data_IF_002716054054
#
_entry.id   IF_002716054054
#
_cell.length_a   1.000
_cell.length_b   1.000
_cell.length_c   1.000
_cell.angle_alpha   90.00
_cell.angle_beta   90.00
_cell.angle_gamma   90.00
#
_symmetry.space_group_name_H-M   'P 1'
#
loop_
_entity.id
_entity.type
_entity.pdbx_description
1 polymer ?
#
# COMPACT_ATOMS: atom_id res chain seq x y z
N UNK A 1 23.15 45.29 -76.37
CA UNK A 1 23.77 44.05 -75.56
C UNK A 1 23.77 43.89 -74.46
N UNK A 2 22.86 43.57 -73.61
CA UNK A 2 23.38 42.36 -73.06
C UNK A 2 23.84 42.60 -71.28
N UNK A 3 23.60 42.40 -70.34
CA UNK A 3 22.69 41.17 -69.39
C UNK A 3 21.80 41.88 -68.62
N UNK A 4 21.14 40.86 -67.88
CA UNK A 4 20.06 41.47 -66.96
C UNK A 4 20.55 40.07 -66.05
N UNK A 5 20.63 40.81 -64.88
CA UNK A 5 21.20 40.20 -63.69
C UNK A 5 20.13 39.40 -62.55
N UNK A 6 19.20 38.69 -62.67
CA UNK A 6 18.72 38.40 -61.87
C UNK A 6 19.32 37.59 -60.32
N UNK A 7 19.03 38.67 -59.19
CA UNK A 7 19.94 37.84 -58.22
C UNK A 7 18.77 36.77 -57.59
N UNK A 8 19.15 35.70 -57.66
CA UNK A 8 17.99 34.61 -56.93
C UNK A 8 17.88 34.64 -55.34
N UNK A 9 17.09 35.31 -54.66
CA UNK A 9 16.34 35.11 -53.36
C UNK A 9 16.65 33.51 -53.15
N UNK A 10 17.77 33.20 -52.07
CA UNK A 10 17.55 32.12 -51.49
C UNK A 10 16.75 31.74 -50.27
N UNK A 11 15.79 31.51 -50.00
CA UNK A 11 15.07 31.62 -49.12
C UNK A 11 15.50 30.63 -47.82
N UNK A 12 16.36 30.54 -47.29
CA UNK A 12 16.77 29.38 -46.32
C UNK A 12 15.42 29.13 -45.41
N UNK A 13 15.03 28.20 -45.86
CA UNK A 13 13.93 27.59 -44.63
C UNK A 13 14.74 26.82 -43.52
N UNK A 14 14.17 27.81 -42.66
CA UNK A 14 14.47 27.48 -41.18
C UNK A 14 13.70 26.08 -40.97
N UNK A 15 13.80 25.10 -41.52
CA UNK A 15 13.23 23.76 -40.69
C UNK A 15 13.80 23.68 -39.12
N UNK A 16 12.75 24.18 -38.62
CA UNK A 16 13.00 24.18 -37.41
C UNK A 16 11.80 22.85 -37.04
N UNK A 17 12.52 21.87 -37.71
CA UNK A 17 11.79 20.50 -36.98
C UNK A 17 11.54 20.76 -35.63
N UNK A 18 11.66 21.03 -34.81
CA UNK A 18 11.21 20.33 -33.22
C UNK A 18 11.43 18.88 -33.51
N UNK A 19 12.32 18.00 -33.68
CA UNK A 19 12.64 16.86 -33.14
C UNK A 19 12.13 16.37 -31.90
N UNK A 20 10.83 15.77 -32.03
CA UNK A 20 9.96 15.44 -30.73
C UNK A 20 10.71 14.14 -30.52
N UNK A 21 11.26 14.40 -28.88
CA UNK A 21 12.16 13.78 -28.43
C UNK A 21 11.40 11.94 -28.35
N UNK A 22 11.67 11.16 -28.80
CA UNK A 22 10.89 9.96 -28.88
C UNK A 22 11.17 9.32 -27.78
N UNK A 23 10.78 9.70 -26.63
CA UNK A 23 10.50 9.00 -25.58
C UNK A 23 9.11 8.31 -24.64
N UNK A 24 8.87 7.39 -24.24
CA UNK A 24 9.86 6.31 -24.59
C UNK A 24 9.70 5.81 -25.94
N UNK A 25 10.45 4.82 -26.16
CA UNK A 25 10.26 4.29 -27.65
C UNK A 25 10.73 2.61 -28.07
N UNK A 26 10.50 2.08 -28.82
CA UNK A 26 10.98 0.76 -28.53
C UNK A 26 12.57 0.49 -28.32
N UNK A 27 13.17 -0.32 -27.95
CA UNK A 27 14.78 -1.04 -27.97
C UNK A 27 14.97 -0.75 -26.31
N UNK A 28 15.66 -1.65 -25.87
CA UNK A 28 16.46 -1.84 -24.54
C UNK A 28 17.49 -0.74 -24.70
N UNK A 29 17.51 0.38 -23.92
CA UNK A 29 18.13 1.23 -22.94
C UNK A 29 19.73 1.35 -23.24
N UNK A 30 20.12 -0.08 -23.13
CA UNK A 30 21.61 -0.88 -22.62
C UNK A 30 21.64 -1.48 -23.55
N UNK A 31 21.13 -1.29 -24.75
CA UNK A 31 21.56 -2.12 -25.82
C UNK A 31 21.40 -1.24 -27.37
N UNK A 32 22.47 -1.42 -28.58
CA UNK A 32 22.42 -0.32 -29.85
C UNK A 32 21.19 -0.86 -30.87
N UNK A 33 20.23 -0.11 -31.21
CA UNK A 33 19.27 -0.10 -32.13
C UNK A 33 19.42 0.78 -32.52
N UNK A 34 18.13 0.61 -34.26
CA UNK A 34 17.80 1.40 -34.94
C UNK A 34 16.90 2.35 -34.75
N UNK A 35 16.28 2.58 -34.39
CA UNK A 35 14.87 3.02 -33.08
C UNK A 35 15.90 4.26 -32.93
N UNK A 36 15.27 5.43 -32.48
CA UNK A 36 15.71 6.68 -31.84
C UNK A 36 14.88 6.49 -30.50
N UNK A 37 15.41 6.97 -29.52
CA UNK A 37 15.05 6.76 -27.98
C UNK A 37 14.47 4.93 -27.61
N UNK A 38 14.41 4.82 -26.59
CA UNK A 38 14.57 3.90 -26.04
C UNK A 38 13.53 3.34 -25.07
N UNK A 39 13.18 2.17 -24.37
CA UNK A 39 12.00 1.49 -23.76
C UNK A 39 11.92 1.73 -22.39
N UNK A 40 13.08 2.62 -21.58
CA UNK A 40 12.99 2.78 -20.46
C UNK A 40 12.69 4.46 -20.42
N UNK A 41 11.66 5.15 -19.74
CA UNK A 41 10.94 6.57 -20.23
C UNK A 41 11.90 7.22 -19.32
N UNK A 42 12.32 7.09 -17.88
CA UNK A 42 13.40 7.76 -17.27
C UNK A 42 14.79 8.14 -17.96
N UNK A 43 15.44 6.70 -18.17
CA UNK A 43 16.55 6.61 -18.96
C UNK A 43 16.36 7.40 -19.84
N UNK A 44 15.46 6.96 -20.82
CA UNK A 44 15.53 7.47 -22.12
C UNK A 44 15.39 9.17 -22.14
N UNK A 45 14.64 9.86 -21.53
CA UNK A 45 14.59 11.28 -21.19
C UNK A 45 16.43 11.79 -20.64
N UNK A 46 16.96 11.29 -19.36
CA UNK A 46 18.04 11.67 -19.39
C UNK A 46 18.87 11.23 -20.28
N UNK A 47 19.27 10.92 -21.13
CA UNK A 47 20.44 10.08 -22.40
C UNK A 47 20.04 11.78 -23.79
N UNK A 48 18.68 11.56 -23.55
CA UNK A 48 18.00 12.57 -24.64
C UNK A 48 18.42 14.10 -24.08
N UNK A 49 18.31 14.30 -22.98
CA UNK A 49 18.98 15.51 -22.39
C UNK A 49 20.85 15.44 -22.43
N UNK A 50 21.76 14.32 -22.37
CA UNK A 50 22.74 14.76 -22.86
C UNK A 50 23.17 14.55 -24.13
N UNK A 51 22.22 13.77 -24.60
CA UNK A 51 22.42 13.98 -26.76
C UNK A 51 20.91 13.98 -27.44
N UNK A 52 20.43 14.64 -27.95
CA UNK A 52 19.33 14.93 -28.39
C UNK A 52 19.60 14.07 -29.77
N UNK A 53 20.51 13.77 -30.34
CA UNK A 53 20.80 12.84 -31.57
C UNK A 53 20.38 10.59 -31.24
N UNK A 54 20.39 10.79 -29.80
CA UNK A 54 19.59 9.58 -29.53
C UNK A 54 18.33 9.46 -29.82
N UNK A 55 17.57 10.59 -29.34
CA UNK A 55 16.08 10.76 -29.58
C UNK A 55 15.78 11.82 -30.87
N UNK A 56 16.39 11.51 -31.34
CA UNK A 56 16.39 12.19 -32.92
C UNK A 56 16.44 11.21 -34.32
N UNK A 57 17.96 10.24 -34.09
CA UNK A 57 17.97 9.59 -35.19
C UNK A 57 18.17 7.84 -34.72
N UNK A 58 18.81 7.55 -34.39
CA UNK A 58 19.08 6.45 -33.56
C UNK A 58 19.48 6.15 -32.35
N UNK A 59 19.78 4.85 -31.34
CA UNK A 59 20.08 4.48 -30.27
C UNK A 59 21.37 3.58 -30.78
N UNK A 60 22.92 4.19 -30.66
CA UNK A 60 23.91 3.71 -31.23
C UNK A 60 24.78 3.51 -29.41
N UNK A 61 26.28 3.59 -29.99
CA UNK A 61 26.78 2.89 -28.93
C UNK A 61 27.55 3.95 -27.97
N UNK A 62 27.15 5.43 -28.27
CA UNK A 62 27.22 6.63 -27.42
C UNK A 62 26.00 6.82 -26.83
N UNK A 63 24.63 6.76 -27.02
CA UNK A 63 23.67 6.44 -26.44
C UNK A 63 23.62 5.43 -25.23
N UNK A 64 23.79 3.92 -25.66
CA UNK A 64 24.33 3.69 -24.73
C UNK A 64 25.08 3.95 -23.69
N UNK A 65 26.38 4.46 -23.97
CA UNK A 65 27.74 4.23 -22.87
C UNK A 65 27.17 5.56 -21.71
N UNK A 66 25.94 6.85 -22.65
CA UNK A 66 25.21 7.67 -21.72
C UNK A 66 24.08 6.73 -20.33
N UNK A 67 23.52 5.88 -21.47
CA UNK A 67 22.71 5.43 -20.90
C UNK A 67 23.26 4.15 -19.45
N UNK A 68 24.42 3.86 -19.82
CA UNK A 68 25.07 3.29 -18.76
C UNK A 68 25.64 4.22 -17.79
N UNK A 69 25.75 5.39 -17.65
CA UNK A 69 26.55 6.22 -16.99
C UNK A 69 25.22 7.13 -16.11
N UNK A 70 24.27 7.39 -17.05
CA UNK A 70 23.08 8.15 -16.59
C UNK A 70 21.99 7.33 -15.65
N UNK A 71 21.88 6.40 -16.35
CA UNK A 71 20.52 5.56 -15.60
C UNK A 71 20.48 4.38 -14.50
N UNK A 72 21.64 5.10 -14.04
CA UNK A 72 21.99 4.04 -12.89
C UNK A 72 21.05 3.50 -11.93
N UNK A 73 20.12 2.80 -11.38
CA UNK A 73 19.43 2.80 -10.36
C UNK A 73 17.95 2.67 -11.33
N UNK A 74 17.56 2.43 -12.39
CA UNK A 74 16.22 2.99 -13.18
C UNK A 74 16.62 1.15 -13.66
N UNK A 75 15.43 0.46 -13.62
CA UNK A 75 15.57 -0.94 -13.51
C UNK A 75 14.28 -1.02 -14.38
N UNK A 76 13.65 -0.62 -14.48
CA UNK A 76 12.07 -0.66 -15.37
C UNK A 76 11.30 0.33 -16.80
N UNK A 77 11.50 -0.95 -17.96
CA UNK A 77 11.23 -2.35 -17.85
C UNK A 77 12.84 -3.09 -17.95
N UNK A 78 12.73 -4.60 -17.71
CA UNK A 78 13.91 -5.04 -17.57
C UNK A 78 13.79 -6.44 -17.74
N UNK A 79 14.82 -7.74 -18.43
CA UNK A 79 14.47 -9.15 -19.35
C UNK A 79 14.08 -9.63 -17.59
N UNK A 80 13.31 -10.53 -17.76
CA UNK A 80 12.03 -11.34 -17.22
C UNK A 80 10.89 -11.29 -16.79
N UNK A 81 10.67 -12.37 -16.40
CA UNK A 81 8.76 -12.00 -16.57
C UNK A 81 8.87 -11.52 -14.72
N UNK A 82 8.05 -10.87 -14.40
CA UNK A 82 7.76 -10.00 -13.15
C UNK A 82 6.89 -11.01 -12.09
N UNK A 83 6.34 -12.23 -12.45
CA UNK A 83 5.59 -13.09 -11.60
C UNK A 83 7.07 -13.95 -11.41
N UNK A 84 7.98 -13.86 -11.97
CA UNK A 84 9.01 -15.30 -11.65
C UNK A 84 10.63 -14.27 -11.13
N UNK A 85 11.03 -15.39 -10.30
CA UNK A 85 12.34 -15.00 -9.67
C UNK A 85 13.42 -15.45 -10.85
N UNK A 86 14.19 -13.89 -10.93
CA UNK A 86 15.80 -13.83 -11.95
C UNK A 86 16.56 -13.14 -11.42
N UNK A 87 17.62 -13.13 -12.46
CA UNK A 87 19.19 -12.47 -11.91
C UNK A 87 19.25 -10.63 -12.04
N UNK A 88 18.34 -10.50 -13.11
CA UNK A 88 18.31 -9.46 -13.47
C UNK A 88 17.22 -8.29 -12.14
N UNK A 89 17.41 -6.61 -11.78
CA UNK A 89 16.76 -6.21 -11.33
C UNK A 89 15.77 -5.48 -11.95
N UNK A 90 14.77 -5.26 -11.71
CA UNK A 90 13.29 -4.97 -12.38
C UNK A 90 12.56 -5.93 -12.90
N UNK A 91 11.81 -6.02 -13.87
CA UNK A 91 10.85 -6.51 -14.53
C UNK A 91 10.51 -6.38 -16.54
N UNK A 92 10.20 -7.38 -17.05
CA UNK A 92 10.17 -6.97 -18.32
C UNK A 92 8.45 -5.85 -18.66
N UNK A 93 7.33 -5.92 -17.44
CA UNK A 93 6.21 -5.30 -17.97
C UNK A 93 6.34 -3.63 -17.17
N UNK A 94 6.29 -3.08 -17.32
CA UNK A 94 7.13 -1.52 -16.98
C UNK A 94 5.88 -1.22 -16.06
N UNK A 95 5.12 -1.01 -16.19
CA UNK A 95 4.07 -0.58 -14.77
C UNK A 95 3.85 -1.39 -13.70
N UNK A 96 4.04 -2.72 -13.98
CA UNK A 96 3.96 -3.71 -13.02
C UNK A 96 5.81 -3.71 -12.07
N UNK A 97 6.26 -3.59 -13.11
CA UNK A 97 7.74 -3.38 -11.95
C UNK A 97 8.00 -1.62 -11.31
N UNK A 98 7.63 -0.78 -12.38
CA UNK A 98 7.30 0.47 -11.26
C UNK A 98 6.89 0.56 -10.40
N UNK A 99 5.51 -0.19 -10.13
CA UNK A 99 4.76 -0.32 -9.15
C UNK A 99 5.31 -1.52 -8.06
N UNK A 100 6.03 -2.65 -8.40
CA UNK A 100 7.27 -3.35 -7.30
C UNK A 100 8.36 -2.54 -7.06
N UNK A 101 8.82 -1.76 -7.77
CA UNK A 101 9.88 -1.21 -7.36
C UNK A 101 10.01 0.26 -6.66
N UNK A 102 8.57 0.69 -6.58
CA UNK A 102 8.28 1.42 -5.96
C UNK A 102 8.00 0.92 -4.71
N UNK A 103 7.61 0.09 -4.40
CA UNK A 103 6.59 -0.31 -2.87
C UNK A 103 8.14 -1.22 -2.41
N UNK A 104 8.85 -1.69 -2.93
CA UNK A 104 9.97 -2.60 -2.48
C UNK A 104 11.35 -1.61 -3.38
N UNK A 105 12.10 -0.58 -3.15
CA UNK A 105 13.16 -0.11 -3.47
C UNK A 105 14.29 -1.53 -3.47
N UNK A 106 14.56 -2.77 -3.06
CA UNK A 106 15.10 -3.45 -3.23
C UNK A 106 15.05 -3.82 -4.68
N UNK A 107 14.27 -4.55 -5.51
CA UNK A 107 13.75 -5.08 -6.39
C UNK A 107 14.36 -3.86 -7.76
N UNK A 108 14.75 -3.12 -7.36
CA UNK A 108 15.84 -2.32 -8.30
C UNK A 108 17.19 -1.90 -8.24
N UNK A 109 17.63 -2.59 -7.08
CA UNK A 109 18.96 -2.76 -6.70
C UNK A 109 19.58 -4.26 -6.91
N UNK A 110 18.97 -5.52 -6.36
CA UNK A 110 19.38 -6.73 -6.46
C UNK A 110 18.86 -7.54 -7.78
N UNK A 111 19.01 -8.87 -7.79
CA UNK A 111 18.34 -9.61 -8.52
C UNK A 111 16.86 -9.47 -8.42
N UNK A 112 15.73 -9.75 -8.91
CA UNK A 112 14.31 -10.06 -9.24
C UNK A 112 14.19 -11.29 -7.88
N UNK A 113 13.72 -11.43 -6.82
CA UNK A 113 14.14 -12.49 -5.61
C UNK A 113 12.13 -12.74 -5.57
N UNK A 114 12.27 -14.33 -4.47
CA UNK A 114 10.66 -14.48 -4.06
C UNK A 114 9.51 -13.37 -3.86
N UNK A 115 10.34 -12.21 -2.90
CA UNK A 115 9.20 -10.87 -2.57
C UNK A 115 8.82 -10.41 -3.53
N UNK A 116 9.85 -9.95 -4.88
CA UNK A 116 9.48 -8.98 -5.88
C UNK A 116 8.57 -9.90 -6.36
N UNK A 117 8.86 -11.42 -7.34
CA UNK A 117 8.22 -11.95 -7.99
C UNK A 117 6.30 -12.31 -7.15
N UNK A 118 6.04 -12.76 -5.99
CA UNK A 118 5.04 -12.90 -5.45
C UNK A 118 4.00 -11.79 -5.21
N UNK A 119 4.63 -10.44 -5.01
CA UNK A 119 3.97 -9.07 -4.73
C UNK A 119 4.12 -8.53 -5.74
N UNK A 120 4.54 -9.02 -7.50
CA UNK A 120 3.88 -8.90 -8.49
C UNK A 120 2.63 -9.65 -8.93
N UNK A 121 2.99 -11.03 -8.40
CA UNK A 121 1.77 -11.74 -8.94
C UNK A 121 0.42 -11.59 -8.08
N UNK A 122 0.88 -11.11 -7.11
CA UNK A 122 -0.43 -10.12 -5.55
C UNK A 122 -1.04 -9.15 -6.44
N UNK A 123 -0.62 -8.07 -6.91
CA UNK A 123 -0.83 -6.76 -7.10
C UNK A 123 -0.74 -6.18 -8.73
N UNK A 124 0.29 -6.85 -9.84
CA UNK A 124 0.34 -6.66 -10.84
C UNK A 124 -0.71 -6.81 -11.86
N UNK A 125 -1.60 -5.98 -12.40
CA UNK A 125 -2.46 -6.46 -13.34
C UNK A 125 -4.10 -6.19 -12.87
N UNK A 126 -4.08 -5.84 -11.36
CA UNK A 126 -5.12 -5.58 -10.46
C UNK A 126 -5.20 -4.24 -10.68
N UNK A 127 -6.75 -3.86 -10.95
CA UNK A 127 -7.53 -2.49 -11.42
C UNK A 127 -7.46 -1.82 -9.74
N UNK A 128 -6.96 -0.46 -9.97
CA UNK A 128 -7.58 0.30 -8.73
C UNK A 128 -8.70 0.26 -8.36
N UNK A 129 -9.25 0.21 -6.94
CA UNK A 129 -10.78 0.05 -6.55
C UNK A 129 -10.72 1.64 -5.80
N UNK A 130 -12.13 2.13 -6.06
CA UNK A 130 -12.34 3.75 -5.50
C UNK A 130 -13.77 3.35 -4.26
N UNK A 131 -13.28 3.67 -3.13
CA UNK A 131 -14.38 4.06 -2.35
C UNK A 131 -15.60 4.36 -2.57
N UNK A 132 -17.23 3.93 -2.47
CA UNK A 132 -18.05 4.42 -2.41
C UNK A 132 -17.79 6.00 -1.64
N UNK A 133 -19.10 6.83 -1.95
CA UNK A 133 -19.30 8.06 -1.34
C UNK A 133 -19.73 8.21 0.00
N UNK A 134 -18.92 8.15 1.30
CA UNK A 134 -19.19 7.75 2.28
C UNK A 134 -19.81 9.28 3.42
N UNK A 135 -20.47 9.06 4.10
CA UNK A 135 -20.98 10.09 5.54
C UNK A 135 -20.29 9.87 6.62
N UNK A 136 -19.28 8.81 6.62
CA UNK A 136 -18.38 8.71 7.98
C UNK A 136 -17.90 10.00 8.26
N UNK A 137 -17.59 9.45 9.64
CA UNK A 137 -17.09 10.95 9.98
C UNK A 137 -15.97 10.79 9.71
N UNK A 138 -14.91 11.72 9.48
CA UNK A 138 -13.68 11.99 8.73
C UNK A 138 -13.02 12.12 10.21
N UNK A 139 -11.66 11.52 9.91
CA UNK A 139 -10.76 11.46 11.05
C UNK A 139 -9.96 13.20 11.44
N UNK A 140 -10.44 14.23 10.60
CA UNK A 140 -9.69 15.32 10.14
C UNK A 140 -8.13 15.33 10.05
N UNK A 141 -7.61 14.39 9.64
CA UNK A 141 -6.05 14.32 9.27
C UNK A 141 -5.79 15.32 7.64
N UNK A 142 -4.69 16.42 7.84
CA UNK A 142 -4.76 16.58 6.61
C UNK A 142 -3.49 15.45 6.12
N UNK A 143 -3.81 14.80 4.43
CA UNK A 143 -3.06 14.05 3.58
C UNK A 143 -1.51 13.85 4.29
N UNK A 144 -0.74 14.87 4.25
CA UNK A 144 1.10 14.69 4.49
C UNK A 144 1.24 14.53 6.20
N UNK A 145 0.33 14.74 6.86
CA UNK A 145 0.27 14.98 8.24
C UNK A 145 -0.11 13.57 9.10
N UNK A 146 0.46 13.29 9.79
CA UNK A 146 0.99 11.91 10.65
C UNK A 146 0.07 11.65 12.33
N UNK A 147 -1.12 12.83 12.30
CA UNK A 147 -1.17 12.97 13.43
C UNK A 147 -1.96 11.92 14.74
N UNK A 148 -2.32 10.73 13.75
CA UNK A 148 -2.65 9.46 14.75
C UNK A 148 -1.36 8.60 14.44
N UNK A 149 -0.12 8.91 14.19
CA UNK A 149 0.89 7.43 14.10
C UNK A 149 1.04 7.17 15.57
N UNK A 150 0.25 7.11 16.54
CA UNK A 150 0.65 6.38 17.80
C UNK A 150 2.01 7.04 19.09
N UNK A 151 2.54 5.69 19.01
CA UNK A 151 3.88 6.23 19.72
C UNK A 151 4.44 7.71 18.76
N UNK A 152 4.71 7.53 17.87
CA UNK A 152 5.86 8.48 17.18
C UNK A 152 5.98 9.84 17.09
N UNK A 153 4.72 10.40 17.33
CA UNK A 153 3.15 11.76 18.05
C UNK A 153 2.83 11.84 19.06
N UNK A 154 3.22 11.13 20.31
CA UNK A 154 2.76 10.66 21.66
C UNK A 154 1.45 9.97 21.92
N UNK A 155 1.40 9.05 22.49
CA UNK A 155 0.63 8.13 22.57
C UNK A 155 -0.75 8.22 23.22
N UNK A 156 -0.98 9.35 23.60
CA UNK A 156 -2.68 10.05 24.02
C UNK A 156 -2.77 10.50 22.88
N UNK A 157 -2.25 11.73 22.24
CA UNK A 157 -3.17 12.60 21.28
C UNK A 157 -2.59 11.60 19.64
N UNK A 158 -1.59 10.89 19.69
CA UNK A 158 -1.69 10.09 18.37
C UNK A 158 -2.49 8.84 18.29
N UNK A 159 -3.89 8.66 18.76
CA UNK A 159 -4.73 7.97 18.85
C UNK A 159 -6.24 8.49 18.84
N UNK A 160 -6.85 7.47 17.44
CA UNK A 160 -8.08 8.19 16.91
C UNK A 160 -8.98 7.56 18.11
N UNK A 161 -9.76 8.25 18.59
CA UNK A 161 -11.03 8.40 19.67
C UNK A 161 -12.16 7.93 18.97
N UNK A 162 -12.76 7.01 19.08
CA UNK A 162 -13.95 6.46 18.09
C UNK A 162 -15.13 6.33 19.27
N UNK A 163 -16.28 6.39 18.47
CA UNK A 163 -17.88 6.07 19.12
C UNK A 163 -17.91 4.64 18.41
N UNK A 164 -18.45 3.96 18.99
CA UNK A 164 -19.18 2.27 18.65
C UNK A 164 -20.63 2.34 17.97
N UNK A 165 -20.08 1.89 16.86
CA UNK A 165 -21.34 1.79 15.80
C UNK A 165 -21.48 3.06 14.72
N UNK A 166 -20.47 3.87 15.18
CA UNK A 166 -20.61 5.23 14.09
C UNK A 166 -19.33 4.83 12.92
N UNK A 167 -19.17 4.67 11.86
CA UNK A 167 -18.44 4.92 10.66
C UNK A 167 -17.68 5.63 10.62
N UNK A 168 -16.09 5.57 10.52
CA UNK A 168 -15.35 6.22 10.09
C UNK A 168 -14.59 6.40 9.05
N UNK A 169 -13.56 7.68 8.56
CA UNK A 169 -13.35 7.34 7.45
C UNK A 169 -11.71 8.30 7.21
N UNK A 170 -10.90 8.19 6.69
CA UNK A 170 -9.49 8.91 6.67
C UNK A 170 -8.87 7.96 5.17
N UNK A 171 -7.37 8.43 5.90
CA UNK A 171 -6.60 8.40 4.95
C UNK A 171 -5.07 7.71 5.24
N UNK A 172 -4.16 7.03 4.63
CA UNK A 172 -2.88 6.58 4.95
C UNK A 172 -1.95 7.03 3.58
N UNK A 173 -1.29 7.50 3.85
CA UNK A 173 0.07 7.90 2.53
C UNK A 173 1.30 7.34 3.02
N UNK A 174 1.92 7.66 1.66
CA UNK A 174 3.22 7.11 2.09
C UNK A 174 3.86 8.15 1.11
N UNK A 175 5.58 7.87 1.08
CA UNK A 175 5.85 9.13 0.37
C UNK A 175 7.24 10.28 1.50
N UNK A 176 6.45 9.78 2.74
CA UNK A 176 7.39 10.11 3.62
C UNK A 176 7.70 9.41 4.92
N UNK A 177 7.88 9.72 6.40
CA UNK A 177 7.76 8.85 6.97
C UNK A 177 6.37 7.71 6.60
N UNK A 178 6.28 6.58 7.20
CA UNK A 178 5.35 5.62 6.91
C UNK A 178 3.82 6.14 7.66
N UNK A 179 2.02 6.68 7.15
CA UNK A 179 1.64 6.67 8.21
C UNK A 179 0.36 5.61 8.58
N UNK A 180 0.17 5.62 9.69
CA UNK A 180 0.08 4.50 10.71
C UNK A 180 -1.68 5.24 11.36
N UNK A 181 -2.71 4.95 11.54
CA UNK A 181 -4.04 5.11 11.89
C UNK A 181 -3.98 3.96 13.02
N UNK A 182 -3.71 4.83 14.27
CA UNK A 182 -4.00 4.20 15.21
C UNK A 182 -5.51 4.26 16.49
N UNK A 183 -6.51 3.12 16.34
CA UNK A 183 -7.38 3.28 17.56
C UNK A 183 -7.74 3.26 18.51
N UNK A 184 -7.97 3.55 19.77
CA UNK A 184 -7.46 3.43 21.07
C UNK A 184 -8.43 2.89 21.51
N UNK A 185 -8.35 1.54 21.96
CA UNK A 185 -9.28 0.35 22.30
C UNK A 185 -9.07 0.31 24.29
N UNK A 186 -8.94 1.34 24.74
CA UNK A 186 -8.58 1.17 26.50
C UNK A 186 -10.03 1.36 27.12
N UNK A 187 -10.30 -0.51 27.62
CA UNK A 187 -11.33 -1.05 28.27
C UNK A 187 -10.91 -1.27 29.46
N UNK A 188 -12.11 -1.07 30.64
CA UNK A 188 -11.92 -1.33 32.28
C UNK A 188 -12.44 -2.98 32.00
N UNK A 189 -12.91 -3.78 31.00
CA UNK A 189 -13.50 -5.14 30.67
C UNK A 189 -13.00 -5.75 29.84
N UNK A 190 -12.84 -6.80 29.33
CA UNK A 190 -12.60 -7.48 28.17
C UNK A 190 -14.13 -6.97 27.28
N UNK A 191 -14.01 -6.57 25.85
CA UNK A 191 -14.94 -6.38 24.79
C UNK A 191 -14.56 -7.22 23.70
N UNK A 192 -15.71 -7.47 23.19
CA UNK A 192 -15.55 -7.92 21.57
C UNK A 192 -16.03 -6.77 20.41
N UNK A 193 -15.33 -7.03 19.86
CA UNK A 193 -15.27 -5.73 18.47
C UNK A 193 -15.79 -6.40 17.87
N UNK A 194 -16.89 -6.30 16.22
CA UNK A 194 -16.52 -6.13 15.23
C UNK A 194 -16.31 -5.05 14.41
N UNK A 195 -14.87 -5.83 13.98
CA UNK A 195 -14.65 -4.11 13.02
C UNK A 195 -14.85 -4.56 11.58
N UNK A 196 -15.38 -3.33 11.30
CA UNK A 196 -15.72 -3.19 9.83
C UNK A 196 -14.24 -2.56 9.05
N UNK A 197 -13.88 -3.08 7.62
CA UNK A 197 -13.38 -2.15 6.81
C UNK A 197 -13.55 -2.09 5.61
N UNK A 198 -12.77 -1.36 4.70
CA UNK A 198 -13.14 -1.46 3.24
C UNK A 198 -11.72 0.01 2.63
N UNK A 199 -11.03 -0.57 1.90
CA UNK A 199 -9.92 0.32 1.58
C UNK A 199 -9.28 0.26 0.04
N UNK A 200 -8.86 1.25 -0.25
CA UNK A 200 -8.17 1.42 -1.90
C UNK A 200 -6.73 0.72 -1.81
N UNK A 201 -6.06 0.48 -1.00
CA UNK A 201 -5.03 -0.34 -0.92
C UNK A 201 -5.09 -1.60 0.00
N UNK A 202 -4.02 -2.39 -0.05
CA UNK A 202 -3.78 -3.52 0.42
C UNK A 202 -3.48 -2.93 2.33
N UNK A 203 -4.57 -3.82 2.66
CA UNK A 203 -4.58 -3.04 4.31
C UNK A 203 -3.71 -4.14 5.15
N UNK A 204 -3.10 -3.85 5.73
CA UNK A 204 -2.42 -4.12 7.54
C UNK A 204 -3.18 -3.93 8.52
N UNK A 205 -3.50 -4.68 9.28
CA UNK A 205 -3.88 -4.92 10.35
C UNK A 205 -3.76 -5.15 11.60
N UNK A 206 -2.92 -4.84 12.64
CA UNK A 206 -2.24 -4.89 13.98
C UNK A 206 -2.85 -4.47 15.46
N UNK A 207 -2.97 -6.04 16.12
CA UNK A 207 -3.88 -5.58 17.50
C UNK A 207 -2.25 -5.76 18.58
N UNK A 208 -2.26 -4.23 18.95
CA UNK A 208 -1.34 -3.42 19.82
C UNK A 208 -1.59 -3.90 21.35
N UNK A 209 -1.14 -3.97 22.30
CA UNK A 209 -1.15 -4.22 23.89
C UNK A 209 0.08 -3.33 24.23
N UNK A 210 -0.23 -2.13 24.78
CA UNK A 210 0.56 -1.31 25.71
C UNK A 210 0.52 -0.19 25.49
N UNK A 211 1.57 0.83 25.73
CA UNK A 211 1.50 2.56 26.03
C UNK A 211 3.04 3.22 25.64
N UNK A 212 3.35 2.28 24.52
CA UNK A 212 4.38 2.64 24.03
C UNK A 212 5.70 2.69 25.07
N UNK A 213 5.56 2.20 26.36
CA UNK A 213 6.76 2.56 27.47
C UNK A 213 6.93 0.57 27.33
N UNK A 214 6.50 0.16 27.34
CA UNK A 214 6.27 -1.25 27.36
C UNK A 214 5.87 -2.06 28.74
N UNK A 215 6.42 -3.39 28.83
CA UNK A 215 6.36 -4.19 27.78
C UNK A 215 4.76 -3.81 27.01
N UNK A 216 5.38 -4.01 25.64
CA UNK A 216 4.27 -4.11 24.55
C UNK A 216 4.14 -5.50 23.62
N UNK A 217 3.07 -5.63 23.26
CA UNK A 217 2.93 -7.06 22.61
C UNK A 217 1.72 -6.87 21.60
N UNK A 218 2.25 -7.53 20.22
CA UNK A 218 1.31 -7.75 19.14
C UNK A 218 0.66 -8.65 18.83
N UNK A 219 -1.06 -9.49 19.85
CA UNK A 219 -0.90 -10.69 19.64
C UNK A 219 -1.20 -11.11 18.11
N UNK A 220 -1.54 -10.36 17.12
CA UNK A 220 -2.07 -10.97 16.03
C UNK A 220 -1.84 -9.57 15.02
N UNK A 221 -1.06 -9.68 13.74
CA UNK A 221 -1.56 -9.28 12.16
C UNK A 221 -1.99 -9.54 11.56
N UNK A 222 -2.46 -9.14 10.86
CA UNK A 222 -3.68 -9.75 9.50
C UNK A 222 -3.10 -8.77 8.80
N UNK A 223 -3.57 -9.17 7.41
CA UNK A 223 -3.40 -8.28 6.03
C UNK A 223 -4.48 -8.63 4.78
N UNK A 224 -4.85 -7.62 4.78
CA UNK A 224 -6.13 -8.14 2.93
C UNK A 224 -5.57 -7.81 1.95
N UNK A 225 -5.56 -8.90 0.92
CA UNK A 225 -5.48 -7.81 -0.59
C UNK A 225 -6.26 -6.63 -0.75
N UNK A 226 -6.00 -6.07 -1.43
CA UNK A 226 -6.49 -4.90 -2.72
C UNK A 226 -7.86 -5.11 -3.33
N UNK A 227 -8.40 -4.70 -2.94
CA UNK A 227 -10.02 -4.62 -3.46
C UNK A 227 -10.43 -5.34 -3.24
N UNK A 228 -10.50 -6.19 -2.02
CA UNK A 228 -10.94 -6.96 -1.54
C UNK A 228 -12.68 -6.66 -0.84
N UNK A 229 -12.79 -5.51 -1.19
CA UNK A 229 -14.20 -5.10 -0.19
C UNK A 229 -14.48 -5.43 0.95
N UNK A 230 -15.52 -5.05 2.02
CA UNK A 230 -15.51 -4.82 3.04
C UNK A 230 -14.91 -6.09 3.80
N UNK A 231 -14.53 -6.03 4.63
CA UNK A 231 -13.77 -7.02 5.14
C UNK A 231 -14.20 -6.72 6.85
N UNK A 232 -14.32 -8.19 7.36
CA UNK A 232 -14.74 -8.16 9.07
C UNK A 232 -14.01 -8.63 10.05
N UNK A 233 -13.51 -8.26 10.93
CA UNK A 233 -12.98 -9.22 12.30
C UNK A 233 -13.37 -9.15 13.47
N UNK A 234 -13.81 -10.06 14.40
CA UNK A 234 -14.28 -10.33 15.16
C UNK A 234 -13.66 -10.87 16.37
N UNK A 235 -13.23 -10.00 17.22
CA UNK A 235 -12.21 -10.28 18.42
C UNK A 235 -12.11 -9.66 19.64
N UNK A 236 -11.23 -10.06 20.81
CA UNK A 236 -11.74 -9.61 21.77
C UNK A 236 -10.56 -8.31 22.33
N UNK A 237 -10.93 -7.52 22.28
CA UNK A 237 -10.15 -6.35 23.09
C UNK A 237 -10.27 -7.22 24.75
N UNK A 238 -8.99 -7.16 24.70
CA UNK A 238 -8.39 -7.16 26.77
C UNK A 238 -8.59 -5.99 27.83
N UNK A 239 -9.24 -6.04 28.65
CA UNK A 239 -9.13 -4.93 29.89
C UNK A 239 -7.53 -4.52 29.95
N UNK A 240 -7.79 -2.86 29.82
CA UNK A 240 -6.61 -2.35 29.71
C UNK A 240 -5.81 -1.03 28.08
N UNK A 241 -5.05 -1.37 28.44
CA UNK A 241 -4.28 0.29 27.06
C UNK A 241 -4.02 -1.00 25.90
N UNK A 242 -4.84 -0.07 24.88
CA UNK A 242 -4.94 -1.11 23.55
C UNK A 242 -4.79 -0.15 22.69
N UNK A 243 -4.50 -0.46 21.04
CA UNK A 243 -5.14 0.12 19.74
C UNK A 243 -5.34 -1.08 18.68
N UNK A 244 -6.23 -0.86 18.14
CA UNK A 244 -5.60 -1.64 16.46
C UNK A 244 -5.05 -0.23 15.75
N UNK A 245 -4.37 -0.59 15.25
CA UNK A 245 -3.28 -0.16 13.81
C UNK A 245 -3.88 -0.47 12.62
N UNK A 246 -4.03 0.37 12.28
CA UNK A 246 -4.25 0.29 10.79
C UNK A 246 -3.36 0.82 10.03
N UNK A 247 -2.91 -0.02 8.90
CA UNK A 247 -2.11 0.82 7.91
C UNK A 247 -2.16 -0.20 6.44
N UNK A 248 -0.49 -0.25 5.71
CA UNK A 248 -0.92 -0.39 4.36
C UNK A 248 0.13 -1.53 4.46
N UNK A 249 0.11 -2.87 3.69
CA UNK A 249 1.29 -3.78 3.64
C UNK A 249 0.32 -5.26 3.33
N UNK A 250 1.37 -6.30 3.40
CA UNK A 250 1.25 -7.50 3.96
C UNK A 250 1.68 -8.13 4.74
N UNK A 251 1.17 -9.67 5.31
CA UNK A 251 2.03 -10.17 6.37
C UNK A 251 3.05 -10.26 6.51
N UNK A 252 3.81 -10.52 5.62
CA UNK A 252 5.33 -10.19 5.61
C UNK A 252 5.59 -8.85 5.93
N UNK A 253 5.63 -7.64 5.55
CA UNK A 253 6.09 -6.23 5.48
C UNK A 253 5.01 -5.00 5.57
N UNK A 254 5.45 -4.15 6.07
CA UNK A 254 4.41 -3.04 5.65
C UNK A 254 5.44 -2.47 4.24
N UNK A 255 3.55 -1.87 3.77
CA UNK A 255 4.32 -1.02 2.92
C UNK A 255 5.03 0.58 3.00
N UNK A 256 5.87 0.79 2.83
CA UNK A 256 6.60 2.39 3.03
C UNK A 256 6.46 3.40 1.57
N UNK A 257 5.63 3.18 0.76
CA UNK A 257 5.86 3.76 -0.08
C UNK A 257 4.84 3.82 -1.43
N UNK A 258 4.71 3.80 -2.30
CA UNK A 258 3.58 4.02 -3.55
C UNK A 258 1.92 4.20 -3.00
N UNK A 259 2.08 5.30 -1.95
CA UNK A 259 0.49 5.36 -1.54
C UNK A 259 0.86 6.99 -1.01
N UNK A 260 1.12 7.71 -2.41
CA UNK A 260 1.31 9.31 -2.88
C UNK A 260 0.14 9.84 -2.53
N UNK A 261 -0.15 10.53 -1.84
CA UNK A 261 -0.91 11.98 -1.35
C UNK A 261 -1.77 12.30 -2.34
N UNK A 262 -3.06 12.10 -2.25
CA UNK A 262 -4.05 12.70 -3.49
C UNK A 262 -4.73 14.21 -3.58
N UNK A 263 -3.89 14.63 -2.71
CA UNK A 263 -4.10 16.07 -2.76
C UNK A 263 -2.31 17.24 -2.75
N UNK A 264 -2.74 18.05 -3.62
CA UNK A 264 -1.51 18.71 -4.01
C UNK A 264 -0.99 19.23 -2.92
N UNK A 265 0.14 19.36 -2.38
CA UNK A 265 0.82 19.64 -1.44
C UNK A 265 1.08 21.09 -2.31
N UNK A 266 0.69 22.28 -1.21
CA UNK A 266 0.49 23.57 -1.24
C UNK A 266 1.71 24.14 -1.28
N UNK A 267 2.86 24.03 -0.57
CA UNK A 267 3.81 23.98 0.13
C UNK A 267 5.01 23.51 -1.31
N UNK A 268 4.60 22.35 -1.84
CA UNK A 268 5.83 21.38 -2.89
C UNK A 268 4.78 21.30 -4.44
N UNK A 269 4.31 21.65 -4.84
CA UNK A 269 3.46 21.70 -6.12
C UNK A 269 4.45 20.73 -6.99
N UNK A 270 3.82 19.63 -7.40
CA UNK A 270 4.56 18.91 -8.62
C UNK A 270 5.10 19.58 -9.39
N UNK A 271 5.90 18.93 -10.30
CA UNK A 271 6.07 19.97 -11.08
C UNK A 271 5.76 19.56 -12.89
N UNK A 272 4.81 20.65 -13.15
CA UNK A 272 4.05 20.57 -14.20
C UNK A 272 4.38 19.26 -15.56
N UNK A 273 5.51 19.05 -15.79
CA UNK A 273 6.27 18.57 -16.77
C UNK A 273 6.64 17.12 -16.42
N UNK A 274 6.59 16.98 -15.04
CA UNK A 274 6.77 15.54 -14.71
C UNK A 274 5.67 14.69 -14.50
N UNK A 275 6.08 13.20 -15.33
CA UNK A 275 4.82 12.43 -15.57
C UNK A 275 4.58 12.37 -14.14
N UNK A 276 2.78 11.98 -13.94
CA UNK A 276 2.62 11.84 -12.63
C UNK A 276 2.87 10.69 -11.98
N UNK A 277 3.20 10.68 -10.85
CA UNK A 277 3.58 9.43 -10.03
C UNK A 277 2.63 8.40 -10.49
N UNK A 278 3.52 6.96 -10.49
CA UNK A 278 2.59 6.04 -10.78
C UNK A 278 2.05 5.01 -9.51
N UNK A 279 0.65 6.18 -9.25
CA UNK A 279 -0.25 5.35 -7.84
C UNK A 279 -1.11 4.25 -8.50
N UNK A 280 -0.76 3.54 -7.94
CA UNK A 280 -2.08 1.89 -8.65
C UNK A 280 -2.94 1.79 -7.40
N UNK A 281 -3.06 2.40 -6.19
CA UNK A 281 -3.26 2.27 -5.31
C UNK A 281 -3.96 3.34 -4.58
N UNK A 282 -5.51 3.78 -4.43
CA UNK A 282 -5.74 5.19 -3.19
C UNK A 282 -5.35 4.85 -1.85
N UNK A 283 -5.75 6.14 -1.37
CA UNK A 283 -5.08 6.69 -0.14
C UNK A 283 -6.67 6.43 0.68
N UNK A 284 -7.57 6.50 0.63
CA UNK A 284 -8.80 6.07 1.73
C UNK A 284 -9.02 4.70 1.99
N UNK A 285 -9.54 5.09 3.01
CA UNK A 285 -10.59 4.03 4.21
C UNK A 285 -12.05 4.34 4.57
N UNK A 286 -12.97 3.77 4.93
CA UNK A 286 -13.88 3.43 5.56
C UNK A 286 -13.53 2.23 6.90
N UNK A 287 -14.09 2.29 8.32
CA UNK A 287 -14.14 1.61 9.12
C UNK A 287 -15.31 1.68 10.18
N UNK A 288 -15.54 0.77 10.72
CA UNK A 288 -16.59 0.76 11.83
C UNK A 288 -16.36 -0.24 12.81
N UNK A 289 -16.44 0.24 14.33
CA UNK A 289 -16.35 -0.54 15.16
C UNK A 289 -17.36 -0.65 15.90
N UNK A 290 -18.02 -1.84 15.91
CA UNK A 290 -19.29 -2.42 16.75
C UNK A 290 -18.61 -3.12 17.91
N UNK A 291 -19.09 -2.58 19.35
CA UNK A 291 -19.15 -3.45 20.71
C UNK A 291 -20.09 -4.24 20.71
N UNK A 292 -19.87 -5.15 21.14
CA UNK A 292 -20.76 -6.56 21.26
C UNK A 292 -20.73 -6.68 22.42
N UNK A 293 -21.78 -7.94 22.78
CA UNK A 293 -22.05 -8.83 23.81
C UNK A 293 -20.16 -10.18 23.51
N UNK A 294 -19.73 -9.76 24.67
CA UNK A 294 -18.54 -10.57 24.32
C UNK A 294 -18.69 -12.35 23.90
N UNK A 295 -19.97 -12.34 24.95
CA UNK A 295 -20.55 -14.25 24.39
C UNK A 295 -20.77 -14.28 22.76
N UNK A 296 -21.06 -13.51 21.76
CA UNK A 296 -21.63 -12.95 20.58
C UNK A 296 -20.32 -13.33 19.68
N UNK A 297 -19.90 -14.97 19.74
CA UNK A 297 -18.75 -15.75 19.27
C UNK A 297 -18.86 -15.69 17.52
N UNK A 298 -19.85 -15.36 17.30
CA UNK A 298 -20.34 -15.61 15.70
C UNK A 298 -20.25 -14.37 15.50
N UNK A 299 -20.64 -13.69 15.98
CA UNK A 299 -20.21 -11.46 15.76
C UNK A 299 -22.03 -11.76 14.63
N UNK A 300 -22.69 -12.44 15.16
CA UNK A 300 -24.05 -12.21 14.15
C UNK A 300 -25.09 -10.41 15.16
N UNK A 301 -24.64 -10.90 16.31
CA UNK A 301 -25.65 -9.41 17.24
C UNK A 301 -26.45 -10.25 18.54
N UNK A 302 -26.44 -11.32 18.41
CA UNK A 302 -27.14 -11.84 19.04
C UNK A 302 -26.39 -13.35 19.97
N UNK A 303 -26.82 -13.47 21.08
CA UNK A 303 -25.68 -14.58 22.08
C UNK A 303 -26.94 -15.60 22.41
N UNK A 304 -26.60 -17.14 21.18
CA UNK A 304 -27.86 -17.91 20.72
C UNK A 304 -27.24 -18.90 20.95
N UNK A 305 -27.63 -20.21 20.24
CA UNK A 305 -27.50 -21.50 20.18
C UNK A 305 -26.02 -21.41 19.33
N UNK A 306 -25.91 -20.89 18.35
CA UNK A 306 -24.64 -20.81 17.44
C UNK A 306 -24.09 -20.72 17.80
N UNK A 307 -23.56 -19.45 18.79
CA UNK A 307 -22.06 -19.02 19.88
C UNK A 307 -22.19 -20.38 20.65
N UNK A 308 -23.17 -21.00 21.22
CA UNK A 308 -22.78 -22.14 22.43
C UNK A 308 -22.17 -23.43 21.39
N UNK A 309 -23.00 -23.51 19.73
CA UNK A 309 -22.10 -24.60 19.22
C UNK A 309 -20.21 -24.12 18.63
N UNK A 310 -20.14 -22.86 19.20
CA UNK A 310 -18.91 -22.13 18.42
C UNK A 310 -17.83 -22.90 19.62
N UNK A 311 -18.45 -22.13 21.10
CA UNK A 311 -17.66 -22.39 22.32
C UNK A 311 -17.40 -24.22 22.40
N UNK A 312 -18.19 -24.96 22.86
CA UNK A 312 -18.44 -26.01 22.46
C UNK A 312 -17.38 -26.93 21.39
N UNK A 313 -17.43 -26.51 20.21
CA UNK A 313 -16.49 -26.41 18.76
C UNK A 313 -15.14 -26.54 19.12
N UNK A 314 -14.78 -25.11 20.04
CA UNK A 314 -13.09 -25.47 20.59
C UNK A 314 -12.56 -25.82 21.79
N UNK A 315 -13.61 -26.29 22.54
CA UNK A 315 -13.38 -26.67 23.98
C UNK A 315 -12.06 -27.18 24.02
N UNK A 316 -11.68 -26.70 25.25
CA UNK A 316 -10.17 -27.06 25.45
C UNK A 316 -9.11 -26.30 25.43
N UNK A 317 -7.97 -26.70 25.77
CA UNK A 317 -6.61 -25.67 26.29
C UNK A 317 -5.98 -25.02 24.69
N UNK A 318 -6.20 -23.78 24.33
CA UNK A 318 -5.11 -22.99 23.71
C UNK A 318 -3.73 -23.12 23.45
N UNK A 319 -3.19 -23.62 22.40
CA UNK A 319 -2.25 -23.72 21.75
C UNK A 319 -1.85 -22.33 21.35
N UNK A 320 -1.18 -21.51 22.89
CA UNK A 320 -0.37 -20.26 22.69
C UNK A 320 0.47 -20.56 21.73
N UNK A 321 1.53 -21.61 20.95
CA UNK A 321 2.73 -21.43 19.92
C UNK A 321 2.17 -20.90 18.77
N UNK A 322 0.27 -21.07 18.56
CA UNK A 322 -0.30 -20.88 17.42
C UNK A 322 -0.40 -19.33 17.11
N UNK A 323 -0.05 -18.89 16.03
CA UNK A 323 -0.95 -17.53 15.94
C UNK A 323 -2.07 -16.99 15.83
N UNK A 324 -2.42 -15.90 17.16
CA UNK A 324 -3.94 -15.86 16.74
C UNK A 324 -4.31 -15.33 15.70
N UNK A 325 -5.24 -15.74 15.15
CA UNK A 325 -5.92 -15.29 13.51
C UNK A 325 -7.46 -14.63 14.38
N UNK A 326 -7.70 -13.34 14.35
CA UNK A 326 -8.57 -13.04 14.55
C UNK A 326 -9.89 -12.78 13.30
N UNK A 327 -9.70 -13.70 12.77
CA UNK A 327 -11.08 -14.26 11.25
C UNK A 327 -11.30 -15.24 11.82
N UNK A 328 -10.37 -16.32 13.20
CA UNK A 328 -11.17 -17.37 13.58
C UNK A 328 -11.86 -16.61 14.82
N UNK A 329 -13.16 -17.79 15.27
CA UNK A 329 -14.12 -17.50 16.47
C UNK A 329 -13.12 -17.73 17.54
N UNK A 330 -12.98 -16.45 18.56
CA UNK A 330 -12.73 -16.24 19.73
C UNK A 330 -13.13 -16.70 20.84
N UNK A 331 -13.42 -18.14 21.08
CA UNK A 331 -14.23 -18.49 22.28
C UNK A 331 -13.95 -18.42 23.75
N UNK A 332 -12.23 -18.29 23.45
CA UNK A 332 -11.70 -18.23 25.35
C UNK A 332 -12.62 -16.44 26.03
N UNK A 333 -13.76 -16.39 26.76
CA UNK A 333 -13.96 -15.28 26.95
C UNK A 333 -13.56 -14.59 28.19
N UNK A 334 -13.04 -15.66 29.29
CA UNK A 334 -12.96 -14.86 30.45
C UNK A 334 -10.97 -14.57 30.13
N UNK A 335 -10.53 -15.51 29.23
CA UNK A 335 -8.57 -14.88 28.61
C UNK A 335 -7.82 -16.22 29.65
N UNK A 336 -8.57 -17.26 30.09
CA UNK A 336 -7.90 -18.40 30.93
C UNK A 336 -6.83 -18.69 29.82
N UNK A 337 -7.02 -19.21 28.84
CA UNK A 337 -6.14 -19.85 27.49
C UNK A 337 -6.70 -21.37 27.72
N UNK A 338 -8.15 -21.23 28.15
CA UNK A 338 -8.94 -22.56 28.53
C UNK A 338 -10.58 -22.35 28.19
N UNK A 339 -10.44 -23.04 26.94
CA UNK A 339 -12.27 -22.81 26.31
C UNK A 339 -12.79 -24.04 27.19
N UNK A 340 -13.54 -23.50 28.46
CA UNK A 340 -14.09 -24.54 29.43
C UNK A 340 -15.09 -23.86 30.08
N UNK A 341 -15.87 -23.98 31.08
CA UNK A 341 -17.08 -24.21 32.08
C UNK A 341 -16.74 -22.65 32.48
N UNK A 342 -15.70 -22.12 32.57
CA UNK A 342 -16.14 -20.63 33.02
C UNK A 342 -16.70 -20.00 31.69
N UNK A 343 -15.90 -19.95 30.24
CA UNK A 343 -16.84 -19.38 29.22
C UNK A 343 -18.09 -19.59 29.08
N UNK A 344 -18.35 -21.28 29.03
CA UNK A 344 -19.59 -21.47 28.94
C UNK A 344 -20.75 -20.13 29.84
N UNK A 345 -20.43 -20.23 31.34
CA UNK A 345 -20.93 -19.58 32.03
C UNK A 345 -20.91 -18.14 32.03
N UNK A 346 -19.88 -18.03 31.14
CA UNK A 346 -20.12 -16.34 30.60
C UNK A 346 -21.27 -16.44 29.63
N UNK A 347 -20.95 -17.30 28.52
CA UNK A 347 -22.16 -17.56 27.22
C UNK A 347 -23.49 -17.22 27.79
N UNK A 348 -23.45 -18.19 29.12
CA UNK A 348 -25.25 -18.30 29.01
C UNK A 348 -25.67 -17.07 30.22
N UNK A 349 -24.72 -16.08 30.49
CA UNK A 349 -25.26 -15.11 31.50
C UNK A 349 -25.27 -13.96 30.56
N UNK A 350 -25.28 -14.28 29.03
CA UNK A 350 -25.35 -12.89 28.53
C UNK A 350 -26.46 -13.00 27.43
N UNK A 351 -27.18 -14.44 27.35
CA UNK A 351 -28.25 -14.87 26.44
C UNK A 351 -29.27 -14.50 26.17
N UNK A 352 -29.36 -14.37 24.63
CA UNK A 352 -30.40 -12.93 24.49
C UNK A 352 -31.10 -13.23 23.51
#
# INVERSE_FOLDING_TARGET
MMRTLSVALFTAYACTSTLLAQCPSTGDCREVHASAGCEMPECCTLVCDADLLCCAITWDQICVDFALELCGGISCPSQGECSVIHENSGCADFVCCELITTLDGWCTYAGWDEICAREAQELCGEAPCELAASSAVDEAEPCYERFNDGCSVGFESGRIAFTSGIAMKGRITGGGPRDLDWFALDHAARTRYRFTIEAEFPVETQYFLGDCEGPNETPWLVAEPLCSGTRTLNFIANAGVSSLILGTGNIERPYRDGLECDDIDPENPPDPKAPPPLQLYGVHWVVRFDAMQLADIDGDGSVSAGDLALLLANWGPIDLSVAIDPRAADADLDGDHLIGASDLSLLLAQWS
#
